data_IF_850870745258
#
_entry.id   IF_850870745258
#
_cell.length_a   1.000
_cell.length_b   1.000
_cell.length_c   1.000
_cell.angle_alpha   90.00
_cell.angle_beta   90.00
_cell.angle_gamma   90.00
#
_symmetry.space_group_name_H-M   'P 1'
#
loop_
_entity.id
_entity.type
_entity.pdbx_description
1 polymer ?
#
# COMPACT_ATOMS: atom_id res chain seq x y z
N UNK A 1 -3.01 1.96 -16.96
CA UNK A 1 -2.27 2.23 -16.13
C UNK A 1 -2.17 0.94 -14.72
N UNK A 2 -3.52 0.51 -13.99
CA UNK A 2 -3.86 -0.07 -13.07
C UNK A 2 -3.74 -1.71 -13.79
N UNK A 3 -4.09 -2.04 -14.43
CA UNK A 3 -3.33 -3.45 -15.48
C UNK A 3 -2.22 -3.75 -15.82
N UNK A 4 -1.04 -2.66 -15.85
CA UNK A 4 0.14 -3.01 -15.54
C UNK A 4 0.75 -3.20 -14.49
N UNK A 5 -0.05 -2.37 -13.52
CA UNK A 5 0.82 -2.76 -12.12
C UNK A 5 0.11 -3.73 -11.70
N UNK A 6 -0.99 -4.70 -12.10
CA UNK A 6 -0.79 -5.49 -11.34
C UNK A 6 -0.60 -6.87 -12.35
N UNK A 7 -0.13 -6.53 -13.56
CA UNK A 7 0.85 -7.36 -14.76
C UNK A 7 2.16 -7.72 -14.12
N UNK A 8 2.90 -6.23 -13.18
CA UNK A 8 4.22 -6.33 -12.86
C UNK A 8 3.89 -6.74 -11.15
N UNK A 9 3.10 -7.21 -10.44
CA UNK A 9 2.81 -7.54 -9.02
C UNK A 9 2.52 -9.37 -9.28
N UNK A 10 1.43 -9.73 -10.22
CA UNK A 10 1.92 -11.37 -10.91
C UNK A 10 3.03 -11.77 -11.31
N UNK A 11 3.74 -10.77 -12.06
CA UNK A 11 5.18 -11.19 -12.03
C UNK A 11 6.39 -11.38 -10.92
N UNK A 12 6.09 -10.58 -10.01
CA UNK A 12 6.78 -10.65 -8.92
C UNK A 12 6.60 -11.71 -8.37
N UNK A 13 5.56 -12.77 -8.44
CA UNK A 13 5.11 -13.72 -7.63
C UNK A 13 5.28 -13.25 -6.06
N UNK A 14 4.63 -12.69 -5.21
CA UNK A 14 4.58 -11.54 -4.44
C UNK A 14 4.45 -13.61 -3.07
N UNK A 15 5.05 -13.24 -1.93
CA UNK A 15 4.72 -14.01 -0.82
C UNK A 15 3.72 -13.15 0.17
N UNK A 16 2.58 -13.84 0.39
CA UNK A 16 1.68 -13.19 1.76
C UNK A 16 2.41 -12.26 2.42
N UNK A 17 3.71 -13.00 2.88
CA UNK A 17 4.10 -12.31 3.92
C UNK A 17 4.82 -10.45 2.62
N UNK A 18 5.41 -10.83 1.95
CA UNK A 18 5.75 -9.53 1.61
C UNK A 18 4.46 -8.62 0.88
N UNK A 19 3.46 -9.03 0.66
CA UNK A 19 2.28 -8.64 0.33
C UNK A 19 1.94 -7.83 2.03
N UNK A 20 1.89 -8.24 2.49
CA UNK A 20 1.55 -7.68 3.83
C UNK A 20 2.69 -6.60 4.54
N UNK A 21 4.26 -6.33 4.28
CA UNK A 21 5.12 -5.77 4.53
C UNK A 21 4.32 -4.50 3.53
N UNK A 22 4.62 -4.76 2.10
CA UNK A 22 4.11 -3.45 1.46
C UNK A 22 2.69 -2.47 1.75
N UNK A 23 1.48 -3.55 2.01
CA UNK A 23 0.85 -2.80 2.33
C UNK A 23 0.99 -1.90 3.91
N UNK A 24 1.91 -2.70 4.28
CA UNK A 24 2.18 -1.73 6.05
C UNK A 24 2.87 -0.48 5.35
N UNK A 25 3.93 -0.63 4.69
CA UNK A 25 4.86 0.37 4.24
C UNK A 25 4.36 1.69 4.06
N UNK A 26 3.38 1.24 2.90
CA UNK A 26 2.05 2.19 2.40
C UNK A 26 1.05 2.83 2.91
N UNK A 27 1.05 2.41 4.15
CA UNK A 27 -0.33 2.60 5.30
C UNK A 27 0.36 3.60 5.88
N UNK A 28 1.75 3.15 6.94
CA UNK A 28 2.18 4.02 7.50
C UNK A 28 3.16 5.32 7.01
N UNK A 29 2.60 5.78 6.55
CA UNK A 29 3.23 7.18 5.87
C UNK A 29 3.09 8.18 6.69
N UNK A 30 4.65 8.84 7.48
CA UNK A 30 4.58 9.67 8.37
C UNK A 30 4.97 11.03 8.05
N UNK A 31 4.55 11.58 6.58
CA UNK A 31 4.89 12.72 5.78
C UNK A 31 3.61 13.27 5.60
N UNK A 32 2.42 12.63 6.43
CA UNK A 32 1.31 13.51 6.94
C UNK A 32 1.31 14.35 7.61
N UNK A 33 0.65 15.67 7.13
CA UNK A 33 0.37 17.09 8.03
C UNK A 33 -0.25 16.76 8.90
N UNK A 34 -1.17 15.80 9.14
CA UNK A 34 -2.37 16.49 9.84
C UNK A 34 -1.99 14.74 11.17
N UNK A 35 -1.10 14.56 11.11
CA UNK A 35 -1.22 13.00 12.01
C UNK A 35 -0.70 13.57 13.48
N UNK A 36 -0.77 12.80 14.54
CA UNK A 36 -0.63 13.02 15.91
C UNK A 36 0.45 12.36 16.46
N UNK A 37 0.59 11.29 15.99
CA UNK A 37 1.72 10.47 16.46
C UNK A 37 2.57 10.23 15.31
N UNK A 38 3.16 10.90 15.08
CA UNK A 38 4.40 10.50 13.34
C UNK A 38 5.32 10.05 13.90
N UNK A 39 5.77 10.07 15.27
CA UNK A 39 7.03 8.87 15.90
C UNK A 39 6.68 7.55 15.60
N UNK A 40 5.58 7.17 16.01
CA UNK A 40 4.71 5.62 16.15
C UNK A 40 4.37 5.26 14.55
N UNK A 41 4.39 6.14 13.42
CA UNK A 41 4.06 5.82 12.14
C UNK A 41 5.19 5.20 11.75
N UNK A 42 6.55 6.52 12.04
CA UNK A 42 7.82 5.99 11.42
C UNK A 42 7.84 4.92 12.03
N UNK A 43 8.27 4.59 13.20
CA UNK A 43 8.50 3.18 13.98
C UNK A 43 7.66 2.13 12.90
N UNK A 44 6.44 1.82 12.89
CA UNK A 44 5.53 0.70 12.31
C UNK A 44 6.21 0.50 10.71
N UNK A 45 6.37 1.70 10.22
CA UNK A 45 6.99 1.87 8.70
C UNK A 45 8.46 1.13 8.79
N UNK A 46 9.23 1.66 9.89
CA UNK A 46 10.19 0.89 9.74
C UNK A 46 10.50 -0.50 10.22
N UNK A 47 9.43 -1.21 11.21
CA UNK A 47 9.52 -2.59 11.38
C UNK A 47 8.76 -3.16 9.97
N UNK A 48 7.72 -2.73 9.60
CA UNK A 48 7.91 -3.61 7.99
C UNK A 48 8.61 -3.32 6.97
N UNK A 49 9.67 -2.34 7.06
CA UNK A 49 10.89 -2.47 6.27
C UNK A 49 11.99 -3.70 6.51
N UNK A 50 12.26 -3.38 8.11
CA UNK A 50 13.00 -4.20 8.32
C UNK A 50 12.63 -5.67 8.35
N UNK A 51 11.00 -6.15 8.53
CA UNK A 51 10.71 -7.69 8.48
C UNK A 51 10.85 -8.32 6.86
N UNK A 52 10.50 -7.46 5.83
CA UNK A 52 10.58 -7.13 4.46
C UNK A 52 11.97 -7.41 4.03
N UNK A 53 12.93 -6.74 4.58
CA UNK A 53 14.45 -6.93 4.85
C UNK A 53 15.09 -8.44 4.46
N UNK A 54 14.44 -8.68 6.43
CA UNK A 54 15.17 -10.11 6.77
C UNK A 54 14.36 -11.17 6.23
N UNK A 55 13.03 -11.55 5.53
CA UNK A 55 11.98 -12.26 4.84
C UNK A 55 13.02 -12.49 3.64
N UNK A 56 13.08 -11.39 2.65
CA UNK A 56 13.84 -11.19 1.20
C UNK A 56 15.38 -11.77 1.19
N UNK A 57 15.92 -10.95 2.44
CA UNK A 57 17.49 -11.07 2.16
C UNK A 57 17.88 -12.86 2.17
N UNK A 58 17.04 -13.91 2.74
CA UNK A 58 17.34 -15.26 2.64
C UNK A 58 17.18 -15.91 1.48
N UNK A 59 16.72 -15.77 0.70
CA UNK A 59 16.41 -16.59 -0.82
C UNK A 59 17.01 -15.19 -1.47
N UNK A 60 16.77 -14.14 -1.52
CA UNK A 60 17.41 -13.06 -3.02
C UNK A 60 17.68 -11.69 -2.59
N UNK A 61 18.87 -11.23 -1.79
CA UNK A 61 19.04 -9.90 -1.70
C UNK A 61 19.12 -8.89 -2.07
N UNK A 62 18.80 -8.73 -3.88
CA UNK A 62 17.97 -7.69 -4.31
C UNK A 62 16.27 -7.44 -4.57
N UNK A 63 16.11 -8.35 -4.06
CA UNK A 63 14.11 -9.04 -3.57
C UNK A 63 13.80 -7.76 -3.22
N UNK A 64 14.79 -7.19 -1.90
CA UNK A 64 14.15 -6.18 -1.30
C UNK A 64 13.76 -4.38 -1.92
N UNK A 65 15.28 -4.57 -2.03
CA UNK A 65 15.31 -2.53 -3.19
C UNK A 65 13.69 -2.68 -4.35
N UNK A 66 14.47 -4.39 -4.94
CA UNK A 66 13.43 -4.24 -6.26
C UNK A 66 11.91 -4.10 -5.98
N UNK A 67 11.25 -4.92 -4.89
CA UNK A 67 9.95 -4.48 -4.07
C UNK A 67 9.55 -3.05 -3.98
N UNK A 68 11.08 -2.57 -3.34
CA UNK A 68 10.21 -1.09 -2.65
C UNK A 68 10.61 -0.21 -3.87
N UNK A 69 11.11 -0.76 -5.04
CA UNK A 69 10.81 0.05 -6.06
C UNK A 69 9.96 0.04 -7.51
N UNK A 70 8.58 -0.61 -6.67
CA UNK A 70 7.32 -0.19 -7.32
C UNK A 70 6.43 0.23 -6.39
N UNK A 71 6.74 1.03 -5.83
CA UNK A 71 6.04 1.85 -4.11
C UNK A 71 5.63 2.64 -4.92
N UNK A 72 6.29 3.40 -5.65
CA UNK A 72 5.61 5.51 -6.43
C UNK A 72 5.43 4.27 -7.71
N UNK A 73 5.04 3.35 -8.27
CA UNK A 73 3.40 3.03 -9.06
C UNK A 73 2.57 3.29 -8.61
N UNK A 74 1.89 3.17 -7.10
CA UNK A 74 0.95 3.66 -6.50
C UNK A 74 0.77 5.09 -6.48
N UNK A 75 1.39 5.81 -6.34
CA UNK A 75 1.61 7.19 -6.55
C UNK A 75 0.60 7.84 -7.73
N UNK A 76 0.72 6.98 -8.60
CA UNK A 76 0.31 7.59 -9.87
C UNK A 76 -1.27 7.43 -10.16
N UNK A 77 -1.74 6.49 -9.22
CA UNK A 77 -3.44 6.15 -9.19
C UNK A 77 -4.38 6.91 -8.27
N UNK A 78 -4.92 7.95 -9.04
CA UNK A 78 -5.49 8.59 -8.12
C UNK A 78 -6.83 7.81 -7.77
N UNK A 79 -7.79 8.46 -6.41
CA UNK A 79 -8.75 7.67 -5.68
C UNK A 79 -9.51 8.43 -6.34
N UNK A 80 -10.09 8.79 -7.03
CA UNK A 80 -11.25 9.46 -7.60
C UNK A 80 -11.45 8.24 -8.85
N UNK A 81 -10.04 8.12 -9.73
CA UNK A 81 -10.00 6.92 -10.77
C UNK A 81 -10.31 5.55 -10.14
N UNK A 82 -9.85 5.33 -9.13
CA UNK A 82 -10.32 3.99 -8.64
C UNK A 82 -11.74 3.76 -8.09
N UNK A 83 -12.42 4.51 -7.65
CA UNK A 83 -13.92 4.88 -7.19
C UNK A 83 -14.77 5.24 -8.62
N UNK A 84 -14.38 5.67 -9.98
CA UNK A 84 -15.22 5.81 -10.87
C UNK A 84 -15.07 4.40 -11.55
N UNK A 85 -14.15 3.84 -11.67
CA UNK A 85 -13.65 2.45 -12.20
C UNK A 85 -14.22 1.00 -11.48
N UNK A 86 -14.36 0.89 -10.25
CA UNK A 86 -15.01 -0.19 -9.75
C UNK A 86 -15.65 0.01 -8.46
N UNK A 87 -16.38 1.49 -8.03
CA UNK A 87 -17.33 1.66 -7.25
C UNK A 87 -18.14 2.09 -7.46
N UNK A 88 -18.23 2.91 -8.77
CA UNK A 88 -19.37 3.53 -9.51
C UNK A 88 -20.71 2.98 -9.71
N UNK A 89 -20.76 1.78 -9.79
CA UNK A 89 -21.90 1.44 -9.54
C UNK A 89 -23.21 0.31 -8.70
N UNK A 90 -21.86 0.31 -7.44
CA UNK A 90 -22.33 -0.26 -6.16
C UNK A 90 -22.56 0.62 -4.90
N UNK A 91 -21.60 2.15 -4.97
CA UNK A 91 -21.94 2.69 -3.70
C UNK A 91 -22.22 4.39 -4.45
N UNK A 92 -22.73 4.92 -5.75
CA UNK A 92 -23.67 5.12 -6.65
C UNK A 92 -22.98 6.78 -6.27
N UNK A 93 -23.22 7.40 -5.36
CA UNK A 93 -22.54 9.13 -5.20
C UNK A 93 -21.78 8.88 -3.77
N UNK A 94 -21.79 7.73 -3.13
CA UNK A 94 -21.47 8.51 -2.07
C UNK A 94 -19.38 7.82 -2.04
N UNK A 95 -18.63 8.42 -1.64
CA UNK A 95 -17.35 9.02 -1.56
C UNK A 95 -16.62 6.95 -1.02
N UNK A 96 -15.84 6.83 -1.24
CA UNK A 96 -15.27 5.76 -0.89
C UNK A 96 -14.43 6.26 0.78
N UNK A 97 -13.90 7.44 0.64
CA UNK A 97 -13.80 7.79 2.05
C UNK A 97 -14.54 8.31 2.69
N UNK A 98 -15.83 8.39 2.49
CA UNK A 98 -17.18 9.13 3.31
C UNK A 98 -17.58 6.95 3.85
N UNK A 99 -17.43 5.91 2.99
CA UNK A 99 -17.61 4.64 3.43
C UNK A 99 -16.38 4.52 4.35
N UNK A 100 -14.93 4.42 3.81
CA UNK A 100 -14.11 3.85 4.78
C UNK A 100 -14.38 4.85 6.43
N UNK A 101 -14.63 6.03 6.60
CA UNK A 101 -15.13 6.43 7.77
C UNK A 101 -16.39 6.11 8.78
N UNK A 102 -17.47 5.23 7.84
CA UNK A 102 -18.14 4.70 8.45
C UNK A 102 -17.85 3.22 8.93
N UNK A 103 -16.58 2.68 8.25
CA UNK A 103 -16.19 1.48 8.61
C UNK A 103 -15.37 1.22 9.80
N UNK A 104 -14.74 2.60 9.87
CA UNK A 104 -14.02 2.39 11.49
C UNK A 104 -14.37 3.43 12.45
N UNK A 105 -15.81 3.88 12.23
CA UNK A 105 -16.48 4.96 13.68
C UNK A 105 -17.47 3.56 14.02
N UNK A 106 -17.57 2.27 13.71
CA UNK A 106 -17.94 1.44 14.39
C UNK A 106 -17.51 0.19 14.38
#
# INVERSE_FOLDING_TARGET
LINNIFQIFKQLKLDPIEYACLKAIILFRFDIRTLNDVKQIEYLQDQAQITLAQFTQIYNPTRFGRLLLTLPLFRNISSKFIEKTYFSHTIGHTSISKLLLHMFKN
#
